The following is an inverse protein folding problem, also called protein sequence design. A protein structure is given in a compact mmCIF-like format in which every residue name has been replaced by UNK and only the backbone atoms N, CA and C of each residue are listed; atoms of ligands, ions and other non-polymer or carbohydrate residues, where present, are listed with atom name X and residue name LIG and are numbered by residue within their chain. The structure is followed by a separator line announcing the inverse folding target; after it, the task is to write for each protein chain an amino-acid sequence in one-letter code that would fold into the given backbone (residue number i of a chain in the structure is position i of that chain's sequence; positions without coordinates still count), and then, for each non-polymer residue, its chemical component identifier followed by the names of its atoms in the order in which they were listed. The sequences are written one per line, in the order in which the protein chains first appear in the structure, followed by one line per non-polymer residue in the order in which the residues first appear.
data_IF_877925954880
#
_entry.id   IF_877925954880
#
_cell.length_a   1.000
_cell.length_b   1.000
_cell.length_c   1.000
_cell.angle_alpha   90.00
_cell.angle_beta   90.00
_cell.angle_gamma   90.00
#
_symmetry.space_group_name_H-M   'P 1'
#
loop_
_entity.id
_entity.type
_entity.pdbx_description
1 polymer ?
#
# COMPACT_ATOMS: atom_id res chain seq x y z
N UNK A 1 9.69 12.26 1.75
CA UNK A 1 8.59 11.95 0.79
C UNK A 1 8.23 10.42 0.28
N UNK A 2 6.84 9.97 0.45
CA UNK A 2 6.94 8.72 0.75
C UNK A 2 7.95 7.58 -0.14
N UNK A 3 7.85 8.22 -1.52
CA UNK A 3 8.30 7.48 -2.36
C UNK A 3 7.25 6.44 -3.37
N UNK A 4 6.07 6.92 -3.55
CA UNK A 4 5.56 5.60 -4.23
C UNK A 4 4.09 6.30 -4.68
N UNK A 5 3.40 6.09 -5.41
CA UNK A 5 2.13 6.78 -6.30
C UNK A 5 0.93 5.60 -6.13
N UNK A 6 -0.07 6.04 -5.24
CA UNK A 6 -0.78 4.63 -4.82
C UNK A 6 -2.41 5.75 -5.46
N UNK A 7 -3.10 4.45 -6.11
CA UNK A 7 -4.69 4.90 -6.45
C UNK A 7 -5.81 4.23 -5.76
N UNK A 8 -6.90 4.40 -6.04
CA UNK A 8 -7.95 3.84 -5.14
C UNK A 8 -7.74 1.78 -5.89
N UNK A 9 -7.65 0.87 -5.18
CA UNK A 9 -8.11 -0.39 -5.63
C UNK A 9 -9.25 -0.01 -6.20
N UNK A 10 -10.62 0.52 -5.69
CA UNK A 10 -11.67 0.31 -6.46
C UNK A 10 -11.89 1.03 -7.54
N UNK A 11 -11.01 1.64 -7.95
CA UNK A 11 -10.72 1.94 -9.49
C UNK A 11 -10.47 0.93 -10.32
N UNK A 12 -9.67 -0.09 -9.63
CA UNK A 12 -9.42 -1.50 -10.72
C UNK A 12 -10.40 -2.17 -10.60
N UNK A 13 -10.82 -2.66 -11.79
CA UNK A 13 -11.61 -3.43 -12.01
C UNK A 13 -11.16 -5.09 -11.83
N UNK A 14 -10.09 -5.21 -11.59
CA UNK A 14 -9.64 -6.85 -10.96
C UNK A 14 -9.42 -6.96 -9.58
N UNK A 15 -9.93 -5.53 -8.55
CA UNK A 15 -9.95 -5.66 -7.22
C UNK A 15 -11.00 -6.11 -6.67
N UNK A 16 -11.00 -7.34 -6.52
CA UNK A 16 -12.12 -7.95 -5.36
C UNK A 16 -12.30 -7.66 -4.67
N UNK A 17 -11.11 -6.90 -4.07
CA UNK A 17 -11.23 -6.29 -2.57
C UNK A 17 -11.07 -4.59 -2.26
N UNK A 18 -11.37 -4.32 -1.67
CA UNK A 18 -10.90 -2.82 -0.71
C UNK A 18 -9.94 -2.34 -0.53
N UNK A 19 -8.52 -1.78 -0.91
CA UNK A 19 -7.47 -1.55 -0.48
C UNK A 19 -6.73 -0.47 -1.29
N UNK A 20 -5.62 -0.03 -1.07
CA UNK A 20 -4.82 0.63 -1.50
C UNK A 20 -4.24 -0.20 -3.11
N UNK A 21 -4.01 0.24 -4.37
CA UNK A 21 -3.93 0.25 -5.52
C UNK A 21 -2.44 0.42 -5.66
N UNK A 22 -1.31 -0.50 -5.84
CA UNK A 22 0.37 0.40 -6.16
C UNK A 22 0.09 0.63 -7.44
N UNK A 23 0.05 1.50 -7.92
CA UNK A 23 0.23 2.53 -9.30
C UNK A 23 1.33 2.12 -9.59
N UNK A 24 2.66 2.81 -8.99
CA UNK A 24 4.10 2.70 -8.91
C UNK A 24 4.77 3.01 -7.35
N UNK A 25 5.73 2.37 -7.41
CA UNK A 25 6.87 2.27 -6.32
C UNK A 25 8.06 3.37 -6.62
N UNK A 26 8.45 4.35 -5.83
CA UNK A 26 9.82 4.88 -5.96
C UNK A 26 10.87 3.80 -4.87
N UNK A 27 11.86 3.45 -5.55
CA UNK A 27 12.94 2.66 -5.45
C UNK A 27 13.62 3.44 -3.98
N UNK A 28 13.52 2.70 -3.26
CA UNK A 28 14.26 3.06 -1.48
C UNK A 28 12.93 3.72 -0.85
N UNK A 29 11.98 4.05 -1.04
CA UNK A 29 10.58 4.14 -0.46
C UNK A 29 10.20 3.54 0.76
N UNK A 30 9.02 3.17 1.85
CA UNK A 30 8.91 2.24 2.27
C UNK A 30 7.65 1.28 2.02
N UNK A 31 7.47 1.83 0.26
CA UNK A 31 6.23 0.34 -0.29
C UNK A 31 7.53 -0.01 -0.72
N UNK A 32 8.72 0.25 -1.11
CA UNK A 32 9.62 -0.57 -1.81
C UNK A 32 10.10 -1.46 -0.40
N UNK A 33 10.81 -0.87 0.05
CA UNK A 33 11.34 -1.34 1.74
C UNK A 33 9.84 -2.60 2.25
N UNK A 34 8.56 -2.38 1.50
CA UNK A 34 7.58 -3.47 2.64
C UNK A 34 7.90 -4.57 0.70
N UNK A 35 8.64 -4.60 0.06
CA UNK A 35 8.73 -5.80 -1.26
C UNK A 35 7.06 -5.54 -2.05
N UNK A 36 6.38 -4.51 -1.96
CA UNK A 36 5.01 -3.86 -2.65
C UNK A 36 5.85 -3.38 -4.45
N UNK A 37 4.86 -4.10 -5.27
CA UNK A 37 4.99 -3.60 -6.51
C UNK A 37 3.52 -3.59 -7.45
N UNK A 38 4.04 -2.13 -8.53
CA UNK A 38 2.78 -1.82 -8.98
C UNK A 38 2.28 -3.18 -9.52
N UNK A 39 0.18 -2.93 -8.98
CA UNK A 39 -0.53 -4.06 -9.59
C UNK A 39 -0.80 -4.84 -7.99
N UNK A 40 -0.07 -4.91 -7.10
CA UNK A 40 -0.69 -5.17 -6.14
C UNK A 40 -1.72 -4.14 -4.88
N UNK A 41 -2.43 -4.61 -4.54
CA UNK A 41 -3.43 -4.38 -4.06
C UNK A 41 -3.07 -4.70 -2.30
N UNK A 42 -3.12 -3.51 -1.46
CA UNK A 42 -3.17 -3.81 -0.04
C UNK A 42 -4.29 -3.38 0.74
N UNK A 43 -4.41 -4.31 1.15
CA UNK A 43 -5.68 -4.61 2.21
C UNK A 43 -5.54 -4.37 4.26
N UNK A 44 -4.43 -4.63 4.05
CA UNK A 44 -4.02 -4.75 5.92
C UNK A 44 -2.54 -4.31 5.68
N UNK A 45 -2.02 -3.16 6.77
CA UNK A 45 -0.97 -2.93 7.15
C UNK A 45 -1.09 -3.23 8.87
N UNK A 46 -0.22 -4.13 9.21
CA UNK A 46 -0.10 -4.72 11.13
C UNK A 46 -1.46 -5.07 11.32
N UNK A 47 -1.94 -4.43 12.39
CA UNK A 47 -3.41 -4.36 13.07
C UNK A 47 -5.02 -3.63 12.13
N UNK A 48 -4.06 -2.79 11.24
CA UNK A 48 -4.69 -1.29 10.84
C UNK A 48 -5.04 -2.29 9.33
N UNK A 49 -6.59 -2.25 9.07
CA UNK A 49 -7.25 -2.22 7.74
C UNK A 49 -6.93 -0.90 7.12
N UNK A 50 -7.03 -1.24 5.85
CA UNK A 50 -6.67 -0.33 4.76
C UNK A 50 -7.59 -0.41 3.59
N UNK A 51 -8.49 0.19 3.45
CA UNK A 51 -9.60 0.07 2.44
C UNK A 51 -9.34 1.17 1.28
N UNK A 52 -8.70 1.98 1.12
CA UNK A 52 -8.70 2.72 -0.01
C UNK A 52 -6.95 3.38 -0.20
N UNK A 53 -6.12 4.28 -0.93
CA UNK A 53 -4.96 4.64 -1.25
C UNK A 53 -4.50 5.83 -0.30
N UNK A 54 -5.30 6.55 0.39
CA UNK A 54 -5.45 7.50 1.14
C UNK A 54 -5.08 6.79 2.56
N UNK A 55 -5.77 6.37 2.94
CA UNK A 55 -5.59 5.03 4.08
C UNK A 55 -4.06 4.45 4.18
N UNK A 56 -4.17 3.97 2.71
CA UNK A 56 -2.74 3.21 3.03
C UNK A 56 -1.44 4.15 3.03
N UNK A 57 -1.59 5.35 2.48
CA UNK A 57 -0.82 6.75 2.60
C UNK A 57 -0.32 7.11 3.77
N UNK A 58 -0.97 6.61 4.68
CA UNK A 58 -1.39 7.72 5.63
C UNK A 58 -0.69 6.99 7.16
N UNK A 59 -1.19 5.52 7.00
CA UNK A 59 -0.68 4.43 7.67
C UNK A 59 0.64 4.67 7.46
N UNK A 60 1.00 3.84 6.02
CA UNK A 60 2.62 4.66 5.93
C UNK A 60 3.11 5.05 6.38
N UNK A 61 2.99 6.80 6.38
CA UNK A 61 3.65 8.19 7.03
C UNK A 61 3.45 7.94 8.22
N UNK A 62 2.61 7.17 8.91
CA UNK A 62 2.01 6.90 10.69
C UNK A 62 3.41 5.97 10.99
N UNK A 63 3.55 4.88 10.03
CA UNK A 63 4.86 3.95 10.59
C UNK A 63 6.44 4.10 10.13
N UNK A 64 6.03 5.33 9.15
CA UNK A 64 7.84 5.66 8.22
C UNK A 64 8.85 6.22 9.29
N UNK A 65 8.17 6.25 10.69
CA UNK A 65 9.52 6.80 11.60
C UNK A 65 10.34 5.34 11.69
N UNK A 66 10.36 4.03 11.12
CA UNK A 66 10.79 3.03 10.83
C UNK A 66 10.69 1.95 11.73
N UNK A 67 9.37 2.22 11.98
CA UNK A 67 8.76 1.11 12.27
C UNK A 67 8.30 -0.53 11.70
N UNK A 68 8.99 -1.25 11.61
CA UNK A 68 8.57 -2.71 10.82
C UNK A 68 7.67 -3.12 10.94
N UNK A 69 6.33 -3.11 10.22
CA UNK A 69 4.97 -3.58 10.48
C UNK A 69 4.86 -4.60 9.39
N UNK A 70 3.95 -5.62 9.46
CA UNK A 70 3.76 -6.72 8.52
C UNK A 70 2.67 -5.82 7.04
N UNK A 71 2.92 -5.80 6.56
CA UNK A 71 1.95 -5.63 5.13
C UNK A 71 1.55 -6.77 4.35
N UNK A 72 0.03 -7.09 4.17
CA UNK A 72 -1.08 -8.39 3.85
C UNK A 72 -1.26 -7.20 2.64
N UNK A 73 -0.88 -8.14 0.88
CA UNK A 73 -1.30 -7.79 0.31
C UNK A 73 -1.84 -8.71 -0.93
N UNK A 74 -2.63 -8.60 -1.91
CA UNK A 74 -3.03 -9.59 -2.79
C UNK A 74 -2.69 -9.17 -4.29
N UNK A 75 -1.28 -10.52 -4.57
CA UNK A 75 -1.03 -10.26 -6.43
C UNK A 75 -1.50 -11.37 -6.75
N UNK A 76 -2.50 -10.60 -7.67
CA UNK A 76 -2.82 -11.72 -9.13
C UNK A 76 -2.38 -11.72 -10.23
#
# INVERSE_FOLDING_TARGET
MLGATVGDAAEDAKATQMGGLIKSVSSGGAAAKAGLQKGDVVTKIGSATVSDATDLTAQVRYFAGGAKTTITYIRG
#
